data_IF_383825712249
#
_entry.id   IF_383825712249
#
_cell.length_a   1.000
_cell.length_b   1.000
_cell.length_c   1.000
_cell.angle_alpha   90.00
_cell.angle_beta   90.00
_cell.angle_gamma   90.00
#
_symmetry.space_group_name_H-M   'P 1'
#
loop_
_entity.id
_entity.type
_entity.pdbx_description
1 polymer ?
#
# COMPACT_ATOMS: atom_id res chain seq x y z
N UNK A 1 23.14 -11.23 -0.98
CA UNK A 1 22.36 -9.83 -0.92
C UNK A 1 21.18 -10.43 0.24
N UNK A 2 21.17 -9.93 1.52
CA UNK A 2 20.45 -10.33 2.29
C UNK A 2 18.57 -10.18 1.93
N UNK A 3 17.92 -11.51 1.58
CA UNK A 3 16.74 -11.42 1.62
C UNK A 3 15.64 -10.38 2.34
N UNK A 4 14.44 -10.35 2.52
CA UNK A 4 13.60 -9.41 3.26
C UNK A 4 13.19 -10.68 4.32
N UNK A 5 13.12 -10.43 5.74
CA UNK A 5 12.59 -11.10 6.95
C UNK A 5 11.04 -11.65 6.64
N UNK A 6 10.57 -9.97 6.27
CA UNK A 6 9.08 -10.44 5.80
C UNK A 6 8.64 -11.42 4.97
N UNK A 7 7.76 -12.60 4.90
CA UNK A 7 7.17 -13.36 3.89
C UNK A 7 6.12 -13.04 3.20
N UNK A 8 5.07 -12.59 3.65
CA UNK A 8 3.82 -12.26 2.93
C UNK A 8 3.57 -10.37 3.22
N UNK A 9 3.10 -10.26 1.60
CA UNK A 9 2.58 -8.96 1.33
C UNK A 9 1.13 -8.84 1.49
N UNK A 10 0.82 -7.36 1.61
CA UNK A 10 -1.02 -7.40 1.57
C UNK A 10 -1.21 -6.55 0.51
N UNK A 11 -2.18 -6.64 -0.44
CA UNK A 11 -2.29 -5.72 -1.66
C UNK A 11 -4.03 -5.02 -1.47
N UNK A 12 -4.06 -3.90 -1.32
CA UNK A 12 -5.39 -3.14 -0.58
C UNK A 12 -6.13 -3.25 -2.02
N UNK A 13 -6.96 -3.96 -2.92
CA UNK A 13 -7.96 -3.93 -4.00
C UNK A 13 -9.61 -4.01 -3.34
N UNK A 14 -9.65 -3.53 -2.79
CA UNK A 14 -11.25 -3.31 -2.27
C UNK A 14 -11.93 -1.76 -2.65
N UNK A 15 -11.12 -1.19 -2.94
CA UNK A 15 -11.82 0.30 -3.27
C UNK A 15 -12.71 0.65 -4.70
N UNK A 16 -13.86 1.49 -4.56
CA UNK A 16 -14.33 1.85 -5.67
C UNK A 16 -13.67 3.08 -6.72
N UNK A 17 -12.80 3.54 -6.05
CA UNK A 17 -11.80 4.05 -7.22
C UNK A 17 -12.79 5.21 -8.04
N UNK A 18 -13.79 5.64 -7.27
CA UNK A 18 -14.54 6.96 -7.77
C UNK A 18 -13.94 8.02 -8.69
N UNK A 19 -13.21 8.36 -8.40
CA UNK A 19 -12.49 9.63 -8.78
C UNK A 19 -12.17 9.21 -10.06
N UNK A 20 -11.94 7.86 -10.61
CA UNK A 20 -11.38 7.62 -12.38
C UNK A 20 -12.78 7.27 -12.82
N UNK A 21 -14.26 7.76 -12.04
CA UNK A 21 -15.40 7.40 -12.72
C UNK A 21 -14.64 8.36 -14.13
N UNK A 22 -15.65 8.01 -15.37
CA UNK A 22 -16.80 6.93 -15.40
C UNK A 22 -15.65 5.07 -16.21
N UNK A 23 -14.51 5.52 -15.89
CA UNK A 23 -13.49 4.28 -16.33
C UNK A 23 -14.20 3.12 -15.09
N UNK A 24 -14.17 3.54 -14.02
CA UNK A 24 -14.00 2.25 -12.59
C UNK A 24 -15.61 2.08 -12.46
N UNK A 25 -16.62 2.61 -13.25
CA UNK A 25 -17.69 1.84 -13.22
C UNK A 25 -17.78 0.00 -14.02
N UNK A 26 -16.80 0.14 -14.52
CA UNK A 26 -16.53 -1.30 -15.30
C UNK A 26 -15.32 -1.80 -15.15
N UNK A 27 -14.53 -1.15 -15.05
CA UNK A 27 -12.94 -1.96 -14.52
C UNK A 27 -12.59 -1.30 -13.10
N UNK A 28 -11.96 -2.46 -12.23
CA UNK A 28 -11.37 -1.39 -11.30
C UNK A 28 -10.29 -1.16 -11.05
N UNK A 29 -9.79 -0.34 -10.20
CA UNK A 29 -8.31 0.81 -10.37
C UNK A 29 -7.42 -0.29 -10.37
N UNK A 30 -7.37 -1.12 -9.52
CA UNK A 30 -6.01 -1.97 -9.87
C UNK A 30 -5.67 -2.75 -11.71
N UNK A 31 -6.98 -2.79 -12.11
CA UNK A 31 -6.28 -3.23 -13.36
C UNK A 31 -6.62 -1.95 -14.33
N UNK A 32 -6.41 -0.72 -14.33
CA UNK A 32 -6.02 0.24 -14.91
C UNK A 32 -4.62 0.01 -15.70
N UNK A 33 -4.74 0.42 -16.54
CA UNK A 33 -3.27 -0.16 -17.56
C UNK A 33 -2.02 1.65 -17.50
N UNK A 34 -0.90 1.64 -17.18
CA UNK A 34 -0.25 2.11 -17.45
C UNK A 34 1.16 1.70 -18.50
N UNK A 35 0.96 2.36 -19.68
CA UNK A 35 2.22 1.90 -20.38
C UNK A 35 2.00 -0.12 -20.70
N UNK A 36 1.17 -0.21 -21.46
CA UNK A 36 0.30 -1.65 -21.11
C UNK A 36 0.34 -2.46 -19.94
N UNK A 37 0.82 -1.80 -18.69
CA UNK A 37 1.06 -2.85 -17.32
C UNK A 37 -0.30 -2.72 -16.56
N UNK A 38 -0.74 -3.25 -15.93
CA UNK A 38 -1.82 -3.02 -14.68
C UNK A 38 -1.20 -2.51 -13.45
N UNK A 39 -1.90 -1.77 -12.57
CA UNK A 39 -1.40 -1.09 -11.53
C UNK A 39 -0.91 -2.55 -10.60
N UNK A 40 -1.74 -3.30 -10.80
CA UNK A 40 -2.01 -4.76 -9.71
C UNK A 40 -0.65 -5.72 -10.16
N UNK A 41 -0.60 -6.07 -11.83
CA UNK A 41 0.73 -6.46 -11.95
C UNK A 41 2.15 -5.58 -11.89
N UNK A 42 2.25 -4.25 -11.98
CA UNK A 42 3.39 -3.44 -11.53
C UNK A 42 3.62 -3.94 -9.95
N UNK A 43 2.38 -3.46 -9.05
CA UNK A 43 2.80 -3.68 -7.80
C UNK A 43 2.92 -5.26 -7.64
N UNK A 44 2.36 -6.40 -7.91
CA UNK A 44 3.20 -7.52 -8.32
C UNK A 44 4.87 -8.11 -8.08
N UNK A 45 5.20 -7.08 -9.43
CA UNK A 45 6.51 -7.07 -10.13
C UNK A 45 7.46 -6.40 -8.98
N UNK A 46 7.09 -5.41 -8.51
CA UNK A 46 8.11 -5.27 -7.51
C UNK A 46 7.83 -5.90 -6.27
N UNK A 47 6.74 -6.90 -5.76
CA UNK A 47 6.79 -7.29 -4.51
C UNK A 47 7.72 -8.63 -4.54
N UNK A 48 7.34 -9.17 -5.90
CA UNK A 48 8.78 -10.36 -6.22
C UNK A 48 9.75 -10.20 -6.30
N UNK A 49 10.19 -8.90 -6.94
CA UNK A 49 11.70 -8.01 -6.70
C UNK A 49 12.13 -8.08 -5.58
N UNK A 50 11.50 -8.23 -4.60
CA UNK A 50 12.08 -8.15 -3.24
C UNK A 50 12.36 -9.19 -2.40
N UNK A 51 12.30 -10.62 -3.04
CA UNK A 51 11.90 -12.18 -2.78
C UNK A 51 10.68 -12.20 -2.07
N UNK A 52 9.50 -11.75 -2.04
CA UNK A 52 8.66 -12.13 -0.99
C UNK A 52 7.68 -12.68 -2.25
N UNK A 53 7.28 -13.80 -1.95
CA UNK A 53 6.57 -15.42 -2.34
C UNK A 53 4.95 -15.38 -2.22
N UNK A 54 4.72 -14.94 -1.29
CA UNK A 54 3.40 -14.77 -1.01
C UNK A 54 3.07 -13.47 -0.64
N UNK A 55 1.49 -13.37 -1.26
CA UNK A 55 0.72 -12.05 -1.43
C UNK A 55 -0.78 -12.47 -0.82
N UNK A 56 -1.40 -11.74 -0.31
CA UNK A 56 -2.90 -11.63 -0.05
C UNK A 56 -3.33 -10.53 -0.58
N UNK A 57 -4.40 -10.24 -1.15
CA UNK A 57 -5.26 -9.34 -1.88
C UNK A 57 -6.56 -9.13 -1.74
N UNK A 58 -6.87 -8.30 -0.88
CA UNK A 58 -8.47 -8.36 -0.79
C UNK A 58 -9.16 -8.00 -2.18
N UNK A 59 -10.58 -8.00 -1.92
CA UNK A 59 -11.66 -7.43 -3.19
C UNK A 59 -12.68 -7.14 -2.56
N UNK A 60 -13.29 -6.20 -3.44
CA UNK A 60 -14.89 -6.01 -2.96
C UNK A 60 -15.55 -6.00 -3.61
N UNK A 61 -14.84 -4.55 -4.68
CA UNK A 61 -15.48 -3.76 -6.12
C UNK A 61 -15.06 -4.31 -6.92
N UNK A 62 -16.25 -5.26 -7.94
CA UNK A 62 -15.44 -6.21 -9.09
C UNK A 62 -15.08 -6.90 -8.27
N UNK A 63 -15.04 -7.55 -7.53
CA UNK A 63 -14.27 -8.88 -7.23
C UNK A 63 -14.35 -9.66 -8.48
N UNK A 64 -15.03 -10.08 -8.90
CA UNK A 64 -14.65 -11.26 -10.23
C UNK A 64 -13.67 -10.60 -11.47
N UNK A 65 -14.08 -9.72 -11.35
CA UNK A 65 -12.51 -9.03 -12.73
C UNK A 65 -11.14 -9.13 -12.03
N UNK A 66 -10.67 -8.88 -11.26
CA UNK A 66 -9.61 -9.08 -10.17
C UNK A 66 -9.70 -10.34 -9.89
N UNK A 67 -10.19 -11.25 -9.96
CA UNK A 67 -10.43 -12.77 -9.50
C UNK A 67 -9.35 -13.41 -11.16
N UNK A 68 -10.65 -12.92 -12.38
CA UNK A 68 -9.96 -13.46 -13.58
C UNK A 68 -9.01 -13.24 -13.71
N UNK A 69 -8.27 -11.79 -13.65
CA UNK A 69 -6.87 -11.30 -14.07
C UNK A 69 -6.12 -11.99 -13.40
N UNK A 70 -6.03 -12.66 -12.20
CA UNK A 70 -5.36 -13.00 -11.69
C UNK A 70 -5.01 -15.03 -11.94
N UNK A 71 -6.33 -14.91 -12.28
CA UNK A 71 -5.89 -16.50 -13.03
C UNK A 71 -5.45 -16.34 -14.22
N UNK A 72 -5.92 -15.72 -15.13
CA UNK A 72 -5.18 -15.65 -16.18
C UNK A 72 -4.10 -15.65 -16.53
N UNK A 73 -3.38 -14.68 -15.94
CA UNK A 73 -1.92 -14.01 -15.68
C UNK A 73 -0.93 -15.26 -15.29
N UNK A 74 -1.39 -15.89 -14.21
CA UNK A 74 -0.72 -16.81 -13.61
C UNK A 74 0.87 -16.55 -13.15
N UNK A 75 0.82 -15.75 -12.15
CA UNK A 75 2.11 -15.35 -11.66
C UNK A 75 2.88 -16.46 -11.12
N UNK A 76 4.32 -16.25 -10.94
CA UNK A 76 4.93 -17.37 -10.25
C UNK A 76 5.55 -17.07 -8.72
N UNK A 77 4.29 -16.95 -8.01
CA UNK A 77 4.17 -16.78 -6.50
C UNK A 77 2.97 -17.14 -6.09
N UNK A 78 2.98 -17.64 -4.55
CA UNK A 78 1.44 -17.66 -4.19
C UNK A 78 0.51 -16.80 -4.11
N UNK A 79 -0.53 -15.96 -4.63
CA UNK A 79 -1.32 -15.10 -4.52
C UNK A 79 -2.55 -15.68 -4.38
N UNK A 80 -3.59 -15.56 -2.86
CA UNK A 80 -4.42 -15.83 -2.07
C UNK A 80 -5.23 -14.47 -2.12
N UNK A 81 -6.60 -14.66 -2.49
CA UNK A 81 -7.45 -13.53 -2.88
C UNK A 81 -8.62 -13.69 -1.28
N UNK A 82 -8.52 -12.53 -0.40
CA UNK A 82 -9.42 -12.16 0.51
C UNK A 82 -10.96 -11.80 0.28
N UNK A 83 -12.05 -12.55 0.07
CA UNK A 83 -13.46 -11.46 -0.32
C UNK A 83 -13.62 -10.55 1.24
N UNK A 84 -13.50 -9.48 0.81
CA UNK A 84 -14.12 -8.34 2.39
C UNK A 84 -15.73 -8.42 2.51
N UNK A 85 -16.24 -9.34 1.44
CA UNK A 85 -17.56 -9.74 2.04
C UNK A 85 -18.84 -8.67 1.99
N UNK A 86 -19.83 -8.52 2.09
CA UNK A 86 -20.71 -7.83 1.62
C UNK A 86 -20.98 -6.42 2.27
N UNK A 87 -19.44 -5.85 2.64
CA UNK A 87 -19.51 -4.69 3.64
C UNK A 87 -18.72 -4.34 3.06
N UNK A 88 -18.29 -2.48 3.02
CA UNK A 88 -17.12 -2.25 2.32
C UNK A 88 -16.29 -2.14 4.07
N UNK A 89 -14.91 -2.80 4.41
CA UNK A 89 -14.10 -2.56 5.20
C UNK A 89 -13.25 -1.34 5.76
N UNK A 90 -13.51 -0.82 4.75
CA UNK A 90 -12.08 0.77 4.75
C UNK A 90 -10.60 0.14 4.84
N UNK A 91 -9.36 0.92 4.81
CA UNK A 91 -8.01 0.53 4.99
C UNK A 91 -7.99 -0.41 6.01
N UNK A 92 -8.44 -0.03 7.44
CA UNK A 92 -7.81 -1.09 8.16
C UNK A 92 -8.45 -2.38 8.63
N UNK A 93 -9.94 -2.42 8.53
CA UNK A 93 -10.77 -3.24 8.09
C UNK A 93 -10.21 -4.42 7.54
N UNK A 94 -9.82 -3.91 6.22
CA UNK A 94 -9.33 -4.94 5.24
C UNK A 94 -8.08 -5.35 5.14
N UNK A 95 -7.39 -4.79 5.63
CA UNK A 95 -5.49 -5.11 6.28
C UNK A 95 -6.01 -6.19 7.41
N UNK A 96 -6.52 -5.87 8.94
CA UNK A 96 -7.20 -7.04 9.44
C UNK A 96 -7.49 -8.18 9.07
N UNK A 97 -8.68 -8.26 8.25
CA UNK A 97 -8.96 -9.11 7.16
C UNK A 97 -8.22 -10.06 6.71
N UNK A 98 -7.30 -9.69 6.08
CA UNK A 98 -6.21 -10.21 5.24
C UNK A 98 -5.49 -10.73 6.24
N UNK A 99 -4.57 -9.87 7.44
CA UNK A 99 -3.80 -10.73 8.50
C UNK A 99 -4.65 -11.91 9.25
N UNK A 100 -5.93 -11.84 9.44
CA UNK A 100 -6.36 -13.23 10.10
C UNK A 100 -6.50 -14.16 9.11
N UNK A 101 -5.75 -13.91 7.81
CA UNK A 101 -6.20 -15.11 7.19
C UNK A 101 -4.63 -16.09 7.00
N UNK A 102 -3.65 -15.29 7.82
CA UNK A 102 -2.60 -15.29 7.64
C UNK A 102 -1.47 -16.22 9.31
N UNK A 103 -0.70 -16.44 9.46
CA UNK A 103 0.14 -17.13 10.79
C UNK A 103 1.20 -16.54 11.06
N UNK A 104 1.24 -15.57 9.79
CA UNK A 104 2.71 -14.71 10.01
C UNK A 104 2.29 -13.33 11.43
N UNK A 105 3.13 -12.99 11.18
CA UNK A 105 3.60 -11.29 12.58
C UNK A 105 3.64 -10.24 12.09
N UNK A 106 4.54 -9.99 11.33
CA UNK A 106 5.01 -8.96 10.57
C UNK A 106 4.46 -8.91 8.90
N UNK A 107 3.77 -7.82 8.26
CA UNK A 107 3.89 -7.55 7.02
C UNK A 107 3.90 -6.52 6.39
N UNK A 108 4.23 -6.71 4.90
CA UNK A 108 3.98 -4.94 4.13
C UNK A 108 2.99 -5.22 3.12
N UNK A 109 2.59 -3.54 3.26
CA UNK A 109 1.30 -3.45 2.67
C UNK A 109 1.33 -2.72 1.96
N UNK A 110 0.81 -2.39 0.55
CA UNK A 110 0.76 -1.83 -0.42
C UNK A 110 -0.33 -1.68 -1.05
N UNK A 111 -0.43 -0.16 -1.07
CA UNK A 111 -1.67 0.27 -2.15
C UNK A 111 -1.32 0.13 -3.87
N UNK A 112 -2.04 -0.22 -4.62
CA UNK A 112 -1.34 -0.55 -6.11
C UNK A 112 -1.36 0.40 -6.66
N UNK A 113 -2.25 1.82 -6.81
CA UNK A 113 -2.41 2.76 -7.21
C UNK A 113 -1.33 3.88 -7.38
N UNK A 114 -0.39 3.52 -6.21
CA UNK A 114 0.90 3.91 -6.33
C UNK A 114 1.66 3.20 -7.88
N UNK A 115 2.26 4.05 -8.84
CA UNK A 115 2.66 3.61 -10.21
C UNK A 115 4.48 3.21 -9.72
N UNK A 116 4.24 1.97 -9.06
CA UNK A 116 5.58 1.22 -8.64
C UNK A 116 6.80 0.72 -9.32
N UNK A 117 8.35 0.76 -9.12
CA UNK A 117 8.88 0.58 -9.79
C UNK A 117 10.22 -0.06 -9.29
N UNK A 118 11.24 -0.63 -9.90
CA UNK A 118 12.52 -1.62 -8.84
C UNK A 118 13.48 -0.42 -8.20
N UNK A 119 12.99 0.89 -8.53
CA UNK A 119 13.63 1.74 -8.02
C UNK A 119 13.62 2.14 -6.44
N UNK A 120 12.55 1.31 -6.09
CA UNK A 120 11.82 1.21 -4.93
C UNK A 120 12.23 0.57 -3.76
N UNK A 121 13.24 -0.35 -3.86
CA UNK A 121 13.36 -1.67 -3.78
C UNK A 121 14.14 -1.73 -2.71
N UNK A 122 14.94 -0.68 -3.06
CA UNK A 122 16.14 0.14 -2.01
C UNK A 122 15.88 0.30 -0.37
N UNK A 123 15.09 1.48 -1.04
CA UNK A 123 14.43 2.04 0.34
C UNK A 123 13.54 1.00 0.94
N UNK A 124 12.68 0.48 0.46
CA UNK A 124 12.35 -0.82 1.14
C UNK A 124 13.03 -1.89 1.69
N UNK A 125 13.73 -2.30 1.44
CA UNK A 125 14.96 -3.06 2.05
C UNK A 125 15.78 -2.37 3.47
N UNK A 126 16.19 -0.80 2.93
CA UNK A 126 16.20 -0.42 4.25
C UNK A 126 15.16 0.07 4.92
N UNK A 127 14.17 0.47 4.74
CA UNK A 127 13.14 0.14 5.96
C UNK A 127 13.28 -1.08 6.35
N UNK A 128 12.75 -1.93 6.28
CA UNK A 128 12.58 -3.36 6.40
C UNK A 128 13.67 -3.70 7.74
N UNK A 129 14.92 -3.18 7.33
CA UNK A 129 16.14 -3.24 8.31
C UNK A 129 16.35 -2.31 9.22
N UNK A 130 15.23 -0.77 9.63
CA UNK A 130 15.14 -0.18 10.42
C UNK A 130 13.84 -0.84 11.14
N UNK A 131 12.83 -1.48 10.58
CA UNK A 131 11.94 -1.77 11.14
C UNK A 131 12.01 -2.48 12.32
N UNK A 132 13.23 -3.63 12.03
CA UNK A 132 12.94 -5.51 12.80
C UNK A 132 14.53 -4.46 13.97
N UNK A 133 15.33 -3.82 13.71
CA UNK A 133 16.93 -3.21 14.06
C UNK A 133 15.84 -2.87 15.52
N UNK A 134 15.19 -1.36 15.54
CA UNK A 134 14.53 -0.91 16.45
C UNK A 134 13.30 -1.24 17.20
N UNK A 135 12.90 -2.27 16.72
CA UNK A 135 11.37 -2.84 17.47
C UNK A 135 10.44 -2.22 17.09
N UNK A 136 9.85 -1.96 15.90
CA UNK A 136 8.86 -0.92 15.41
C UNK A 136 7.98 -1.54 15.29
N UNK A 137 6.30 -0.70 15.42
CA UNK A 137 5.27 -1.59 15.23
C UNK A 137 4.44 -1.17 14.01
N UNK A 138 5.21 0.02 13.29
CA UNK A 138 4.49 1.00 11.94
C UNK A 138 5.07 1.58 11.09
N UNK A 139 5.64 1.58 10.49
CA UNK A 139 6.40 2.31 9.64
C UNK A 139 6.06 2.27 8.43
N UNK A 140 5.89 4.06 8.14
CA UNK A 140 5.28 4.20 6.63
C UNK A 140 6.52 4.51 5.72
N UNK A 141 6.31 4.28 4.52
CA UNK A 141 7.29 5.02 3.32
C UNK A 141 7.12 5.83 2.86
N UNK A 142 7.18 6.96 3.19
CA UNK A 142 7.37 8.47 2.81
C UNK A 142 8.09 9.15 1.61
N UNK A 143 7.39 10.05 0.97
CA UNK A 143 8.05 10.58 -0.25
C UNK A 143 7.82 12.40 0.05
N UNK A 144 8.88 13.35 -0.14
CA UNK A 144 8.49 14.56 -0.52
C UNK A 144 7.87 14.72 -1.39
N UNK A 145 6.60 15.99 -0.85
CA UNK A 145 5.79 16.49 -2.45
C UNK A 145 6.31 17.21 -3.46
N UNK A 146 7.86 17.28 -3.29
CA UNK A 146 8.78 17.89 -4.72
C UNK A 146 8.77 16.74 -5.57
N UNK A 147 8.89 15.24 -5.03
CA UNK A 147 8.98 14.32 -6.32
C UNK A 147 7.73 13.85 -6.39
N UNK A 148 6.71 14.25 -6.33
CA UNK A 148 5.37 13.78 -6.08
C UNK A 148 4.81 14.27 -8.00
N UNK A 149 4.54 13.23 -8.87
CA UNK A 149 4.09 13.57 -10.30
C UNK A 149 2.71 15.01 -10.31
N UNK A 150 2.14 14.17 -9.23
CA UNK A 150 0.65 15.08 -9.10
C UNK A 150 1.19 16.02 -8.13
N UNK A 151 0.88 17.05 -8.60
CA UNK A 151 1.92 18.41 -8.04
C UNK A 151 0.48 18.73 -6.72
N UNK A 152 -0.45 18.59 -7.12
CA UNK A 152 -1.47 19.07 -5.76
C UNK A 152 -1.52 18.30 -5.02
N UNK A 153 -1.29 17.42 -4.50
CA UNK A 153 -0.74 16.22 -3.88
C UNK A 153 0.45 17.04 -2.91
N UNK A 154 -0.29 17.06 -1.48
CA UNK A 154 0.02 17.97 -0.31
C UNK A 154 1.02 16.73 0.85
N UNK A 155 2.02 17.18 1.30
CA UNK A 155 2.46 16.24 2.81
C UNK A 155 1.25 16.08 3.44
N UNK A 156 1.38 15.08 3.77
CA UNK A 156 0.30 14.01 4.99
C UNK A 156 1.24 14.31 7.05
N UNK A 157 2.50 14.26 6.81
CA UNK A 157 3.71 13.79 7.50
C UNK A 157 4.73 14.85 7.67
N UNK A 158 5.40 15.02 8.75
CA UNK A 158 7.00 15.41 8.32
C UNK A 158 7.32 14.49 9.66
N UNK A 159 9.36 13.96 9.24
CA UNK A 159 9.62 13.52 10.44
C UNK A 159 10.57 14.28 11.06
N UNK A 160 10.56 13.89 12.56
CA UNK A 160 12.11 13.84 13.20
C UNK A 160 12.43 12.62 13.61
N UNK A 161 13.99 12.27 13.23
CA UNK A 161 14.57 11.29 13.63
C UNK A 161 13.71 10.05 13.49
N UNK A 162 12.86 9.79 12.37
CA UNK A 162 12.29 8.29 12.03
C UNK A 162 10.42 8.57 12.67
N UNK A 163 10.60 9.67 13.47
CA UNK A 163 9.38 9.81 13.80
C UNK A 163 8.25 10.23 13.13
N UNK A 164 7.48 10.11 12.73
CA UNK A 164 5.91 10.96 12.16
C UNK A 164 5.66 11.95 13.23
N UNK A 165 5.53 13.22 12.41
CA UNK A 165 5.14 14.33 13.25
C UNK A 165 3.89 15.15 12.30
N UNK A 166 2.71 15.60 12.89
CA UNK A 166 2.13 15.98 12.01
C UNK A 166 1.58 17.58 12.64
N UNK A 167 2.06 18.56 11.85
CA UNK A 167 2.24 20.04 12.18
C UNK A 167 0.73 20.50 11.37
N UNK A 168 0.60 21.93 11.19
CA UNK A 168 0.18 22.84 9.88
C UNK A 168 0.65 22.77 8.77
N UNK A 169 2.02 22.35 8.68
CA UNK A 169 2.57 22.05 7.11
C UNK A 169 3.42 20.93 7.18
N UNK A 170 2.84 20.73 6.23
CA UNK A 170 3.57 18.46 6.11
C UNK A 170 3.73 18.52 5.22
N UNK A 171 5.23 17.84 4.69
CA UNK A 171 6.11 18.26 3.58
C UNK A 171 6.42 16.42 2.99
N UNK A 172 5.94 15.34 3.45
CA UNK A 172 6.49 14.11 3.08
C UNK A 172 4.83 13.42 2.79
N UNK A 173 4.73 12.96 2.13
CA UNK A 173 3.41 11.99 1.51
C UNK A 173 3.50 10.94 1.78
N UNK A 174 2.65 10.09 2.04
CA UNK A 174 2.31 8.22 2.43
C UNK A 174 2.42 7.91 0.99
N UNK A 175 3.76 7.12 0.77
CA UNK A 175 3.27 6.80 -0.61
C UNK A 175 2.74 5.17 -0.89
N UNK A 176 2.00 4.82 0.20
CA UNK A 176 1.20 3.56 0.18
C UNK A 176 2.09 2.29 0.34
N UNK A 177 3.04 2.50 1.09
CA UNK A 177 3.98 1.05 1.49
C UNK A 177 3.77 1.21 2.84
N UNK A 178 3.52 0.35 3.75
CA UNK A 178 4.37 0.34 5.43
C UNK A 178 4.39 -1.29 5.55
N UNK A 179 5.00 -0.96 6.24
CA UNK A 179 5.15 -2.16 6.98
C UNK A 179 4.63 -2.39 8.60
N UNK A 180 3.49 -3.24 8.88
CA UNK A 180 3.49 -3.55 10.59
C UNK A 180 3.49 -4.71 11.24
N UNK A 181 3.27 -4.95 12.24
CA UNK A 181 3.03 -5.59 13.07
C UNK A 181 1.59 -5.63 13.47
N UNK A 182 0.93 -7.07 13.37
CA UNK A 182 -0.41 -7.64 13.91
C UNK A 182 -1.08 -7.40 15.13
N UNK A 183 -0.02 -7.23 16.12
CA UNK A 183 -0.19 -6.70 17.60
C UNK A 183 -1.17 -5.02 17.46
N UNK A 184 -0.65 -4.36 16.26
CA UNK A 184 -1.38 -3.56 16.34
C UNK A 184 -3.31 -3.33 16.42
N UNK A 185 -3.37 -4.71 15.95
CA UNK A 185 -4.81 -4.90 15.81
C UNK A 185 -5.70 -5.59 17.00
N UNK A 186 -5.27 -5.52 17.88
CA UNK A 186 -5.20 -6.62 19.13
C UNK A 186 -6.63 -6.55 19.67
N UNK A 187 -7.07 -4.75 19.76
CA UNK A 187 -8.03 -4.24 20.50
C UNK A 187 -8.90 -4.30 19.46
N UNK A 188 -8.98 -4.65 17.91
CA UNK A 188 -9.69 -4.30 16.85
C UNK A 188 -10.43 -5.51 16.53
N UNK A 189 -11.57 -5.64 16.02
CA UNK A 189 -12.29 -6.34 15.17
C UNK A 189 -12.67 -6.48 13.50
N UNK A 190 -12.74 -7.28 12.54
CA UNK A 190 -12.99 -6.83 11.39
C UNK A 190 -14.14 -6.65 11.42
N UNK A 191 -14.28 -4.78 11.04
CA UNK A 191 -15.45 -4.01 10.74
C UNK A 191 -14.68 -2.68 9.82
N UNK A 192 -15.60 -1.93 9.48
CA UNK A 192 -15.23 -0.99 8.69
C UNK A 192 -14.74 0.35 9.52
N UNK A 193 -13.37 0.18 9.79
CA UNK A 193 -12.63 1.45 9.92
C UNK A 193 -11.11 1.59 9.27
N UNK A 194 -10.55 2.59 9.64
CA UNK A 194 -9.51 3.01 8.70
C UNK A 194 -8.32 2.99 9.68
N UNK A 195 -7.51 2.57 8.95
CA UNK A 195 -5.86 2.76 9.29
C UNK A 195 -5.55 3.96 10.34
N UNK A 196 -6.55 4.85 9.49
CA UNK A 196 -5.81 6.46 10.33
C UNK A 196 -6.10 6.24 11.95
N UNK A 197 -7.20 5.35 12.17
CA UNK A 197 -7.36 5.37 14.07
C UNK A 197 -6.19 4.99 14.39
N UNK A 198 -5.84 3.98 13.91
CA UNK A 198 -4.37 3.49 14.54
C UNK A 198 -2.84 4.48 14.12
N UNK A 199 -2.92 5.43 13.56
CA UNK A 199 -1.86 5.83 12.89
C UNK A 199 -1.91 7.08 14.14
N UNK A 200 -3.20 7.57 14.26
CA UNK A 200 -3.48 8.60 15.19
C UNK A 200 -2.76 8.19 17.06
N UNK A 201 -3.30 7.04 16.85
CA UNK A 201 -2.99 6.66 18.51
C UNK A 201 -1.60 6.45 18.22
N UNK A 202 -0.59 6.27 17.66
CA UNK A 202 0.85 5.60 17.58
C UNK A 202 1.36 7.18 17.48
N UNK A 203 0.72 8.37 16.48
CA UNK A 203 1.16 9.64 16.14
C UNK A 203 1.34 10.36 18.14
N UNK A 204 0.36 9.87 18.47
CA UNK A 204 -0.09 10.87 19.87
C UNK A 204 1.20 10.24 20.86
N UNK A 205 1.81 9.08 20.69
CA UNK A 205 2.55 8.10 21.48
C UNK A 205 4.07 8.07 20.73
N UNK A 206 4.40 8.47 19.76
CA UNK A 206 5.40 9.27 19.20
C UNK A 206 6.09 7.72 18.72
N UNK A 207 5.32 7.14 18.27
CA UNK A 207 5.70 5.63 17.82
C UNK A 207 4.94 5.36 16.71
N UNK A 208 4.56 6.46 15.70
CA UNK A 208 4.35 5.92 14.42
C UNK A 208 5.81 6.50 13.31
N UNK A 209 6.23 5.61 12.75
CA UNK A 209 7.60 5.83 12.43
C UNK A 209 7.66 6.04 10.43
N UNK A 210 8.50 6.77 10.29
CA UNK A 210 8.99 6.69 8.62
C UNK A 210 10.01 6.64 8.09
N UNK A 211 9.99 6.06 6.83
CA UNK A 211 11.10 6.20 6.37
C UNK A 211 11.41 6.66 4.96
N UNK A 212 12.11 7.31 4.35
CA UNK A 212 11.59 9.04 3.66
C UNK A 212 12.71 8.11 2.00
N UNK A 213 11.64 7.55 1.27
CA UNK A 213 12.04 7.33 -0.03
C UNK A 213 12.73 8.12 -0.89
N UNK A 214 13.42 7.95 -1.51
CA UNK A 214 14.34 9.59 -2.81
C UNK A 214 13.30 9.32 -4.08
N UNK A 215 12.99 8.43 -4.44
CA UNK A 215 12.55 7.81 -5.51
C UNK A 215 11.34 8.88 -6.20
N UNK A 216 10.72 9.24 -7.29
CA UNK A 216 9.93 9.44 -7.77
C UNK A 216 8.64 9.15 -7.48
N UNK A 217 7.48 10.03 -7.13
CA UNK A 217 6.32 9.42 -6.63
C UNK A 217 5.43 10.09 -7.72
N UNK A 218 4.64 8.90 -8.43
CA UNK A 218 3.56 8.72 -9.18
C UNK A 218 2.29 7.85 -8.76
N UNK A 219 1.28 8.46 -8.10
CA UNK A 219 0.04 8.44 -7.40
C UNK A 219 -1.24 8.45 -8.29
N UNK A 220 -1.90 7.46 -8.80
CA UNK A 220 -3.23 7.64 -9.76
C UNK A 220 -4.11 7.90 -8.86
N UNK A 221 -4.35 9.32 -8.88
CA UNK A 221 -5.43 10.24 -7.99
C UNK A 221 -6.32 10.32 -8.46
N UNK A 222 -6.71 10.54 -9.78
CA UNK A 222 -7.85 11.14 -10.60
C UNK A 222 -7.81 10.62 -11.55
N UNK A 223 -9.08 11.03 -12.69
CA UNK A 223 -9.05 10.61 -13.99
C UNK A 223 -8.15 12.16 -14.87
N UNK A 224 -8.16 13.26 -14.17
CA UNK A 224 -6.95 14.05 -15.23
C UNK A 224 -5.69 13.59 -14.56
N UNK A 225 -5.21 13.14 -13.32
CA UNK A 225 -4.08 12.56 -13.81
C UNK A 225 -3.30 11.55 -14.74
N UNK A 226 -4.71 10.67 -14.22
CA UNK A 226 -4.64 9.43 -15.19
C UNK A 226 -4.44 9.79 -16.88
N UNK A 227 -4.57 10.69 -17.02
CA UNK A 227 -4.73 10.99 -18.49
C UNK A 227 -3.27 11.52 -18.53
N UNK A 228 -2.90 12.15 -17.86
CA UNK A 228 -1.61 12.78 -17.71
C UNK A 228 -0.79 12.08 -17.91
N UNK A 229 -0.99 10.84 -16.93
CA UNK A 229 0.19 9.48 -16.94
C UNK A 229 0.57 8.86 -18.15
N UNK A 230 -0.79 8.87 -18.57
CA UNK A 230 -1.20 8.32 -20.37
C UNK A 230 0.00 8.55 -21.09
N UNK A 231 0.15 9.62 -20.79
CA UNK A 231 0.80 10.58 -22.06
C UNK A 231 2.52 11.08 -22.26
N UNK A 232 3.00 10.19 -20.87
CA UNK A 232 4.64 10.20 -20.57
C UNK A 232 5.18 8.51 -20.79
#
# INVERSE_FOLDING_TARGET
KSEMKIKTALILCAGYGKRLNPITLTTPKPLLKINEITLLENCINLIHSLGINKILINTFYLSEKIEQFLKDKKFNLEIKIINDGSDILNTGGGILNMINSSNETDFIIFNPDTVWNENYKKFIKDMEKFYFSNKIKDILLLANENLSFDKNLKGDFNLKKNIITKNEINNLIYTGCQILNKSLFDSYVVSNFSILNIWNELINEDKLYGFESLEDFRHLTDLNIYKQLLKN
#
